data_IF_030256384004
#
_entry.id   IF_030256384004
#
_cell.length_a   1.000
_cell.length_b   1.000
_cell.length_c   1.000
_cell.angle_alpha   90.00
_cell.angle_beta   90.00
_cell.angle_gamma   90.00
#
_symmetry.space_group_name_H-M   'P 1'
#
loop_
_entity.id
_entity.type
_entity.pdbx_description
1 polymer ?
#
# COMPACT_ATOMS: atom_id res chain seq x y z
N UNK A 1 16.72 15.75 -7.89
CA UNK A 1 14.98 16.07 -7.70
C UNK A 1 14.23 14.91 -6.86
N UNK A 2 13.89 14.92 -6.25
CA UNK A 2 13.44 13.97 -5.64
C UNK A 2 11.85 13.47 -6.15
N UNK A 3 11.67 12.59 -6.95
CA UNK A 3 10.68 12.98 -7.56
C UNK A 3 9.51 12.23 -6.60
N UNK A 4 8.40 13.10 -5.86
CA UNK A 4 7.31 12.52 -4.98
C UNK A 4 6.82 11.12 -5.56
N UNK A 5 6.69 10.42 -4.69
CA UNK A 5 5.72 9.39 -5.12
C UNK A 5 4.85 9.51 -4.94
N UNK A 6 3.94 9.12 -5.93
CA UNK A 6 2.29 9.55 -5.47
C UNK A 6 1.85 8.69 -4.72
N UNK A 7 0.37 8.97 -3.74
CA UNK A 7 0.04 8.18 -2.89
C UNK A 7 -1.07 7.61 -3.28
N UNK A 8 -1.19 5.80 -3.38
CA UNK A 8 -2.18 5.35 -4.28
C UNK A 8 -3.46 5.96 -3.13
N UNK A 9 -4.39 5.88 -3.53
CA UNK A 9 -5.91 6.09 -2.61
C UNK A 9 -6.16 4.69 -2.23
N UNK A 10 -6.62 4.23 -1.17
CA UNK A 10 -6.69 2.94 -0.46
C UNK A 10 -7.72 2.33 -1.41
N UNK A 11 -8.83 3.04 -1.55
CA UNK A 11 -9.51 2.75 -2.58
C UNK A 11 -9.40 1.90 -3.91
N UNK A 12 -8.98 2.58 -4.78
CA UNK A 12 -8.10 2.25 -6.03
C UNK A 12 -7.17 1.00 -6.02
N UNK A 13 -6.30 1.41 -4.63
CA UNK A 13 -5.74 0.43 -4.55
C UNK A 13 -6.38 -1.21 -4.13
N UNK A 14 -7.30 -1.62 -3.25
CA UNK A 14 -8.04 -2.53 -3.40
C UNK A 14 -8.46 -3.16 -4.46
N UNK A 15 -9.32 -1.99 -5.13
CA UNK A 15 -9.90 -2.81 -6.96
C UNK A 15 -9.55 -3.23 -7.11
N UNK A 16 -7.97 -2.22 -7.30
CA UNK A 16 -6.87 -3.19 -8.44
C UNK A 16 -6.45 -4.45 -7.70
N UNK A 17 -6.10 -4.85 -6.39
CA UNK A 17 -5.82 -5.70 -5.75
C UNK A 17 -6.71 -7.08 -6.30
N UNK A 18 -8.38 -6.70 -6.08
CA UNK A 18 -8.90 -7.51 -6.15
C UNK A 18 -9.51 -8.18 -7.46
N UNK A 19 -8.85 -7.12 -8.80
CA UNK A 19 -8.91 -7.62 -9.95
C UNK A 19 -7.94 -8.81 -10.27
N UNK A 20 -6.64 -8.81 -9.72
CA UNK A 20 -5.31 -9.48 -10.02
C UNK A 20 -5.24 -10.60 -8.83
N UNK A 21 -6.17 -10.63 -7.85
CA UNK A 21 -6.74 -12.16 -7.24
C UNK A 21 -7.58 -12.66 -8.07
N UNK A 22 -8.53 -11.94 -8.32
CA UNK A 22 -9.72 -12.70 -9.70
C UNK A 22 -9.08 -13.49 -11.13
N UNK A 23 -7.52 -13.01 -11.34
CA UNK A 23 -7.17 -13.73 -11.90
C UNK A 23 -6.42 -13.19 -13.25
N UNK A 24 -6.90 -11.69 -13.10
CA UNK A 24 -5.89 -10.99 -14.55
C UNK A 24 -4.64 -10.39 -14.02
N UNK A 25 -4.05 -10.21 -15.00
CA UNK A 25 -2.68 -10.16 -15.07
C UNK A 25 -2.12 -9.48 -14.54
N UNK A 26 -1.09 -8.78 -14.31
CA UNK A 26 -0.54 -7.92 -13.20
C UNK A 26 -0.41 -6.33 -14.37
N UNK A 27 0.41 -7.21 -15.55
CA UNK A 27 0.94 -6.53 -16.64
C UNK A 27 -0.34 -5.84 -17.19
N UNK A 28 -1.28 -6.04 -17.51
CA UNK A 28 -2.50 -5.43 -17.61
C UNK A 28 -2.96 -4.26 -17.26
N UNK A 29 -3.36 -4.73 -15.87
CA UNK A 29 -4.08 -4.28 -14.72
C UNK A 29 -3.16 -2.78 -14.45
N UNK A 30 -1.53 -2.88 -14.52
CA UNK A 30 -0.62 -2.01 -14.18
C UNK A 30 -0.97 -0.63 -15.46
N UNK A 31 -1.06 -1.27 -17.11
CA UNK A 31 -1.79 -0.16 -17.76
C UNK A 31 -2.53 0.53 -17.79
N UNK A 32 -3.69 -0.10 -17.49
CA UNK A 32 -4.87 0.23 -17.11
C UNK A 32 -4.98 1.41 -15.69
N UNK A 33 -4.75 0.87 -14.27
CA UNK A 33 -4.48 1.84 -13.78
C UNK A 33 -3.32 3.08 -13.33
N UNK A 34 -1.76 2.65 -14.02
CA UNK A 34 -0.84 3.42 -14.40
C UNK A 34 -0.60 2.89 -12.81
N UNK A 35 -0.38 1.71 -12.06
CA UNK A 35 0.20 2.18 -11.52
C UNK A 35 1.46 0.88 -11.45
N UNK A 36 2.57 1.03 -10.93
CA UNK A 36 4.12 0.01 -11.21
C UNK A 36 3.44 -1.53 -11.18
N UNK A 37 3.92 -2.28 -11.36
CA UNK A 37 3.57 -3.90 -11.42
C UNK A 37 4.39 -4.34 -9.84
N UNK A 38 5.57 -3.23 -9.66
CA UNK A 38 6.22 -3.92 -8.16
C UNK A 38 5.46 -3.31 -7.42
N UNK A 39 4.23 -2.57 -7.34
CA UNK A 39 3.26 -2.31 -6.29
C UNK A 39 2.75 -2.57 -6.38
N UNK A 40 1.76 -2.96 -7.36
CA UNK A 40 1.15 -4.01 -7.67
C UNK A 40 1.22 -5.25 -7.24
N UNK A 41 2.68 -6.03 -7.24
CA UNK A 41 2.84 -7.46 -6.43
C UNK A 41 3.26 -6.93 -5.08
N UNK A 42 3.71 -5.92 -4.79
CA UNK A 42 3.36 -6.00 -3.10
C UNK A 42 2.18 -6.12 -2.17
N UNK A 43 1.39 -5.25 -2.64
CA UNK A 43 -0.25 -5.55 -2.35
C UNK A 43 -0.50 -6.64 -2.36
N UNK A 44 -0.47 -7.39 -3.96
CA UNK A 44 -1.33 -8.86 -3.64
C UNK A 44 -0.87 -9.68 -3.01
N UNK A 45 0.50 -9.41 -2.73
CA UNK A 45 1.06 -10.69 -1.61
C UNK A 45 0.98 -9.80 -0.08
N UNK A 46 0.88 -9.34 0.10
CA UNK A 46 -0.02 -8.83 1.33
C UNK A 46 -1.47 -9.15 1.96
N UNK A 47 -2.16 -8.80 0.58
CA UNK A 47 -3.72 -9.46 0.32
C UNK A 47 -3.88 -11.01 0.85
N UNK A 48 -2.64 -12.06 -0.24
CA UNK A 48 -2.64 -13.32 0.16
C UNK A 48 -2.07 -13.57 1.56
N UNK A 49 -1.52 -13.13 2.28
CA UNK A 49 -0.83 -13.33 3.81
C UNK A 49 -1.90 -12.69 4.34
N UNK A 50 -3.09 -12.19 3.93
CA UNK A 50 -3.92 -11.79 5.03
C UNK A 50 -3.72 -10.67 6.20
N UNK A 51 -2.39 -10.23 5.89
CA UNK A 51 -1.73 -8.40 6.59
C UNK A 51 -2.82 -7.72 6.09
N UNK A 52 -3.27 -6.32 6.74
CA UNK A 52 -4.21 -5.63 6.61
C UNK A 52 -3.08 -4.41 5.47
N UNK A 53 -3.88 -3.70 4.84
CA UNK A 53 -3.41 -2.86 3.95
C UNK A 53 -2.32 -1.80 4.63
N UNK A 54 -0.99 -1.56 4.47
CA UNK A 54 -0.11 -1.17 5.12
C UNK A 54 -0.60 0.74 5.23
N UNK A 55 -0.92 0.62 6.57
CA UNK A 55 -1.83 1.89 6.87
C UNK A 55 -1.07 2.94 6.57
N UNK A 56 -1.55 4.07 6.47
CA UNK A 56 -0.94 5.05 5.87
C UNK A 56 -0.62 5.98 7.10
N UNK A 57 0.41 5.78 7.81
CA UNK A 57 1.26 6.43 9.09
C UNK A 57 0.97 7.93 8.55
N UNK A 58 -0.15 8.82 9.50
CA UNK A 58 -0.03 10.09 9.24
C UNK A 58 0.80 10.54 10.71
N UNK A 59 1.48 11.37 10.15
CA UNK A 59 2.46 12.35 11.11
C UNK A 59 3.98 11.99 10.41
N UNK A 60 5.21 12.51 11.46
CA UNK A 60 6.47 12.64 11.23
C UNK A 60 7.29 11.00 11.53
N UNK A 61 8.29 11.23 10.68
CA UNK A 61 8.55 9.97 11.08
C UNK A 61 8.86 9.78 12.68
N UNK A 62 8.72 8.86 13.32
CA UNK A 62 8.35 8.69 15.18
C UNK A 62 10.03 8.92 15.36
N UNK A 63 10.57 9.89 16.14
CA UNK A 63 11.77 9.60 16.86
C UNK A 63 11.90 8.74 17.63
N UNK A 64 11.12 8.05 17.77
CA UNK A 64 10.83 7.18 19.01
C UNK A 64 10.49 5.98 18.69
N UNK A 65 10.65 4.39 18.86
CA UNK A 65 10.51 3.36 18.70
C UNK A 65 8.71 3.59 18.97
N UNK A 66 7.73 2.79 18.26
CA UNK A 66 6.56 2.84 18.31
C UNK A 66 5.17 2.33 19.89
N UNK A 67 6.24 1.47 20.61
CA UNK A 67 5.87 1.15 21.77
C UNK A 67 5.56 2.06 22.92
N UNK A 68 7.07 3.18 22.73
CA UNK A 68 6.97 4.34 23.48
C UNK A 68 6.34 5.31 23.55
N UNK A 69 5.70 5.48 21.97
CA UNK A 69 4.92 6.72 21.76
C UNK A 69 3.32 6.74 22.34
N UNK A 70 3.24 5.59 22.23
CA UNK A 70 0.99 5.72 22.78
C UNK A 70 1.66 5.87 24.37
N UNK A 71 2.50 5.31 25.20
CA UNK A 71 2.48 5.38 26.37
C UNK A 71 2.45 6.73 26.90
N UNK A 72 2.77 7.72 25.75
CA UNK A 72 3.13 9.06 26.58
C UNK A 72 1.88 10.11 26.15
N UNK A 73 0.44 9.25 25.41
CA UNK A 73 -1.01 9.92 24.89
C UNK A 73 -1.95 9.61 26.01
N UNK A 74 -1.55 9.45 27.33
CA UNK A 74 -3.18 9.11 27.70
C UNK A 74 -3.04 9.89 28.67
#
# INVERSE_FOLDING_TARGET
MATRRKLYMNEEREATVTRIVAGEKISAVSRDIKNPTTTLKRYTKLRREGQPPLAQRRGAKPKLPPPIENDLVS
#
